data_IF_288355091707
#
_entry.id   IF_288355091707
#
_cell.length_a   1.000
_cell.length_b   1.000
_cell.length_c   1.000
_cell.angle_alpha   90.00
_cell.angle_beta   90.00
_cell.angle_gamma   90.00
#
_symmetry.space_group_name_H-M   'P 1'
#
loop_
_entity.id
_entity.type
_entity.pdbx_description
1 polymer ?
#
# COMPACT_ATOMS: atom_id res chain seq x y z
N UNK A 1 -19.16 -5.48 -0.76
CA UNK A 1 -17.50 -5.82 -0.02
C UNK A 1 -17.88 -5.16 0.96
N UNK A 2 -17.15 -5.98 1.83
CA UNK A 2 -16.71 -4.89 2.88
C UNK A 2 -15.63 -4.35 3.17
N UNK A 3 -15.94 -2.93 3.98
CA UNK A 3 -14.40 -2.01 3.74
C UNK A 3 -13.54 -1.96 4.36
N UNK A 4 -12.33 -2.42 3.84
CA UNK A 4 -11.19 -2.96 4.41
C UNK A 4 -10.83 -1.70 5.12
N UNK A 5 -10.12 -2.11 6.50
CA UNK A 5 -9.74 -0.73 7.08
C UNK A 5 -8.57 -0.43 6.25
N UNK A 6 -8.04 0.56 6.54
CA UNK A 6 -7.21 1.34 6.65
C UNK A 6 -5.51 0.37 6.89
N UNK A 7 -5.49 0.09 8.15
CA UNK A 7 -4.76 -0.48 8.88
C UNK A 7 -4.60 -1.70 8.49
N UNK A 8 -5.59 -2.40 7.62
CA UNK A 8 -5.32 -3.78 6.66
C UNK A 8 -4.53 -3.50 5.60
N UNK A 9 -5.29 -2.20 4.90
CA UNK A 9 -4.56 -2.41 3.18
C UNK A 9 -3.21 -1.82 3.46
N UNK A 10 -2.78 -1.33 4.71
CA UNK A 10 -1.43 -0.77 4.78
C UNK A 10 -0.49 -2.11 5.06
N UNK A 11 -0.93 -3.12 6.08
CA UNK A 11 -0.69 -4.20 6.08
C UNK A 11 0.11 -5.18 5.04
N UNK A 12 -1.48 -5.12 4.37
CA UNK A 12 -0.79 -5.93 2.73
C UNK A 12 -0.24 -5.26 1.92
N UNK A 13 -0.17 -4.04 2.04
CA UNK A 13 0.57 -3.10 0.69
C UNK A 13 1.99 -3.44 1.07
N UNK A 14 1.98 -3.41 2.48
CA UNK A 14 3.72 -3.40 2.93
C UNK A 14 4.46 -4.94 2.48
N UNK A 15 3.81 -5.72 3.02
CA UNK A 15 3.83 -7.24 2.12
C UNK A 15 4.05 -7.11 0.92
N UNK A 16 3.18 -6.97 0.02
CA UNK A 16 3.10 -7.24 -1.32
C UNK A 16 4.37 -6.17 -1.69
N UNK A 17 4.92 -5.14 -1.44
CA UNK A 17 5.94 -4.21 -1.95
C UNK A 17 7.42 -5.12 -1.51
N UNK A 18 7.58 -5.63 -0.51
CA UNK A 18 8.42 -6.25 0.62
C UNK A 18 9.22 -7.36 -0.59
N UNK A 19 7.67 -8.19 -0.82
CA UNK A 19 7.76 -9.57 -1.41
C UNK A 19 8.39 -9.46 -2.68
N UNK A 20 8.04 -8.72 -3.92
CA UNK A 20 8.68 -8.06 -4.93
C UNK A 20 9.46 -6.87 -4.95
N UNK A 21 10.81 -6.84 -4.59
CA UNK A 21 11.71 -5.47 -4.77
C UNK A 21 11.93 -5.26 -5.93
N UNK A 22 12.25 -4.09 -6.54
CA UNK A 22 12.72 -3.53 -7.91
C UNK A 22 11.41 -3.78 -8.66
N UNK A 23 10.54 -4.00 -8.27
CA UNK A 23 9.14 -4.30 -9.05
C UNK A 23 7.94 -3.34 -9.22
N UNK A 24 8.21 -2.50 -10.65
CA UNK A 24 6.84 -1.13 -11.18
C UNK A 24 5.65 -1.93 -10.82
N UNK A 25 4.97 -1.86 -9.76
CA UNK A 25 3.63 -1.87 -10.02
C UNK A 25 2.89 -0.40 -10.66
N UNK A 26 1.99 -0.71 -10.77
CA UNK A 26 0.76 0.37 -11.77
C UNK A 26 0.22 0.53 -10.25
N UNK A 27 -0.15 1.55 -10.07
CA UNK A 27 -1.14 2.18 -9.00
C UNK A 27 -2.36 1.63 -8.75
N UNK A 28 -3.15 1.42 -10.33
CA UNK A 28 -4.29 0.70 -10.33
C UNK A 28 -4.57 -0.70 -9.63
N UNK A 29 -3.54 -1.91 -9.97
CA UNK A 29 -3.29 -3.06 -9.01
C UNK A 29 -3.83 -3.30 -7.86
N UNK A 30 -3.30 -2.06 -6.98
CA UNK A 30 -3.98 -1.75 -5.70
C UNK A 30 -5.09 -0.90 -5.65
N UNK A 31 -5.06 -0.18 -6.10
CA UNK A 31 -6.32 0.32 -6.06
C UNK A 31 -8.00 -0.38 -6.73
N UNK A 32 -7.88 -1.43 -7.49
CA UNK A 32 -8.62 -2.54 -7.75
C UNK A 32 -8.47 -3.15 -6.71
N UNK A 33 -7.34 -4.02 -5.97
CA UNK A 33 -7.32 -4.51 -5.27
C UNK A 33 -8.06 -4.89 -3.71
N UNK A 34 -8.12 -3.74 -3.27
CA UNK A 34 -8.69 -3.22 -2.15
C UNK A 34 -10.15 -2.19 -2.24
N UNK A 35 -10.30 -2.27 -3.31
CA UNK A 35 -11.79 -1.54 -3.92
C UNK A 35 -11.61 0.40 -3.38
N UNK A 36 -10.53 0.72 -3.53
CA UNK A 36 -10.60 1.97 -3.33
C UNK A 36 -9.86 3.57 -3.61
N UNK A 37 -10.21 4.53 -4.16
CA UNK A 37 -9.67 5.20 -5.05
C UNK A 37 -8.33 5.57 -4.98
N UNK A 38 -7.28 5.72 -6.29
CA UNK A 38 -6.14 6.41 -6.29
C UNK A 38 -5.38 7.08 -5.00
N UNK A 39 -6.60 8.14 -4.85
CA UNK A 39 -6.14 9.63 -3.97
C UNK A 39 -5.89 9.11 -2.57
N UNK A 40 -6.98 7.64 -1.64
CA UNK A 40 -6.32 7.34 -0.69
C UNK A 40 -5.86 6.22 -0.67
N UNK A 41 -5.14 5.86 -1.97
CA UNK A 41 -4.36 4.65 -1.74
C UNK A 41 -2.75 5.47 -1.85
N UNK A 42 -2.48 6.71 -2.23
CA UNK A 42 -1.59 7.77 -2.29
C UNK A 42 -1.37 8.20 -0.75
N UNK A 43 -2.35 8.45 0.25
CA UNK A 43 -1.76 8.09 0.88
C UNK A 43 -1.34 7.26 2.35
N UNK A 44 -1.98 5.87 1.63
CA UNK A 44 -1.43 4.43 2.29
C UNK A 44 0.17 4.59 2.22
N UNK A 45 0.50 4.61 0.74
CA UNK A 45 1.93 4.13 0.30
C UNK A 45 2.63 5.33 0.91
N UNK A 46 2.14 6.43 0.82
CA UNK A 46 3.15 7.88 1.61
C UNK A 46 3.36 7.36 3.47
N UNK A 47 2.39 6.91 3.77
CA UNK A 47 2.40 5.86 5.61
C UNK A 47 3.42 5.05 5.34
N UNK A 48 3.41 4.00 4.52
CA UNK A 48 4.46 2.83 4.36
C UNK A 48 5.95 3.59 4.02
N UNK A 49 6.23 4.23 2.85
CA UNK A 49 7.33 5.24 2.99
C UNK A 49 8.00 5.75 3.82
N UNK A 50 7.19 6.39 4.86
CA UNK A 50 7.93 7.71 6.20
C UNK A 50 7.96 5.91 6.89
N UNK A 51 7.10 5.46 7.47
CA UNK A 51 7.60 4.39 8.42
C UNK A 51 8.46 3.63 7.92
N UNK A 52 8.56 3.33 6.94
CA UNK A 52 9.92 2.18 6.12
C UNK A 52 11.36 3.22 6.48
N UNK A 53 11.27 4.47 6.00
CA UNK A 53 12.57 5.40 5.86
C UNK A 53 13.13 6.05 7.66
N UNK A 54 11.80 5.75 8.19
CA UNK A 54 12.12 5.88 10.06
C UNK A 54 12.66 5.02 10.66
N UNK A 55 12.20 3.65 10.05
CA UNK A 55 12.96 2.67 11.03
C UNK A 55 14.13 2.10 10.21
N UNK A 56 14.74 2.92 9.44
CA UNK A 56 15.57 2.53 8.28
C UNK A 56 15.51 1.04 7.29
N UNK A 57 14.27 0.67 7.22
CA UNK A 57 13.89 -0.48 6.42
C UNK A 57 13.78 0.07 4.88
#
# INVERSE_FOLDING_TARGET
MEKIRRVERVVALTKLLVDRPYHLFPLGHFSDLFGIAKSTLSEDLLSVKNALKQFGL
#
